data_IF_684856946878
#
_entry.id   IF_684856946878
#
_cell.length_a   1.000
_cell.length_b   1.000
_cell.length_c   1.000
_cell.angle_alpha   90.00
_cell.angle_beta   90.00
_cell.angle_gamma   90.00
#
_symmetry.space_group_name_H-M   'P 1'
#
loop_
_entity.id
_entity.type
_entity.pdbx_description
1 polymer ?
#
# COMPACT_ATOMS: atom_id res chain seq x y z
N UNK A 1 -0.23 -1.39 11.98
CA UNK A 1 -0.68 0.06 10.99
C UNK A 1 0.15 1.24 11.75
N UNK A 2 -0.50 1.15 13.37
CA UNK A 2 0.29 2.04 14.11
C UNK A 2 1.82 1.71 14.23
N UNK A 3 2.74 0.15 14.29
CA UNK A 3 4.05 0.93 14.56
C UNK A 3 4.80 1.15 13.19
N UNK A 4 4.21 0.41 12.04
CA UNK A 4 4.69 1.19 10.93
C UNK A 4 4.66 2.52 10.62
N UNK A 5 3.36 3.48 11.34
CA UNK A 5 2.98 4.46 10.81
C UNK A 5 4.28 5.28 11.72
N UNK A 6 4.48 4.89 13.38
CA UNK A 6 5.15 5.38 14.12
C UNK A 6 6.96 5.36 13.58
N UNK A 7 6.99 4.45 13.21
CA UNK A 7 8.35 4.38 12.39
C UNK A 7 8.73 5.62 11.66
N UNK A 8 7.57 5.61 10.75
CA UNK A 8 7.51 6.75 9.79
C UNK A 8 7.81 8.23 10.32
N UNK A 9 6.35 8.10 11.57
CA UNK A 9 6.63 9.64 11.95
C UNK A 9 7.70 10.10 12.66
N UNK A 10 8.61 8.51 13.44
CA UNK A 10 10.16 9.45 13.77
C UNK A 10 11.19 9.85 12.83
N UNK A 11 10.75 8.96 12.14
CA UNK A 11 11.62 9.53 10.91
C UNK A 11 11.37 10.80 10.05
N UNK A 12 10.46 11.32 9.88
CA UNK A 12 9.69 12.37 9.69
C UNK A 12 10.42 13.76 10.67
N UNK A 13 9.93 13.44 11.87
CA UNK A 13 10.55 14.34 13.17
C UNK A 13 11.87 14.29 13.04
N UNK A 14 12.65 13.23 13.02
CA UNK A 14 14.16 12.97 13.11
C UNK A 14 14.62 13.82 11.37
N UNK A 15 14.27 13.72 10.33
CA UNK A 15 14.64 14.67 9.51
C UNK A 15 14.07 15.91 9.91
N UNK A 16 12.50 16.63 10.54
CA UNK A 16 12.51 17.78 10.70
C UNK A 16 13.51 18.29 11.88
N UNK A 17 13.61 17.97 13.08
CA UNK A 17 14.61 18.61 14.02
C UNK A 17 16.28 18.28 12.96
N UNK A 18 16.56 17.64 12.20
CA UNK A 18 18.05 18.01 11.48
C UNK A 18 17.89 19.15 10.36
N UNK A 19 17.04 19.07 10.10
CA UNK A 19 16.78 20.53 8.78
C UNK A 19 16.97 19.91 7.56
N UNK A 20 17.08 18.66 7.31
CA UNK A 20 17.81 17.98 6.38
C UNK A 20 16.47 18.08 5.45
N UNK A 21 16.81 17.98 3.97
CA UNK A 21 15.86 17.43 2.95
C UNK A 21 15.23 16.15 3.00
N UNK A 22 14.39 15.80 2.60
CA UNK A 22 13.49 14.47 2.36
C UNK A 22 14.14 13.70 1.33
N UNK A 23 14.55 12.53 1.66
CA UNK A 23 15.55 11.25 1.33
C UNK A 23 14.44 10.28 1.14
N UNK A 24 14.94 8.94 0.21
CA UNK A 24 14.02 7.81 -0.01
C UNK A 24 15.54 6.94 0.67
N UNK A 25 15.34 6.11 1.48
CA UNK A 25 16.30 4.98 2.00
C UNK A 25 15.93 3.56 1.94
N UNK A 26 16.35 2.97 1.40
CA UNK A 26 16.04 1.40 1.53
C UNK A 26 17.20 0.66 2.50
N UNK A 27 16.39 -0.31 3.19
CA UNK A 27 17.34 -1.22 3.69
C UNK A 27 16.55 -2.54 3.30
N UNK A 28 17.42 -3.43 2.76
CA UNK A 28 17.48 -5.24 2.45
C UNK A 28 16.92 -5.64 3.55
N UNK A 29 16.22 -6.17 3.69
CA UNK A 29 15.42 -7.33 4.56
C UNK A 29 16.02 -8.46 4.49
N UNK A 30 15.18 -8.81 3.22
CA UNK A 30 15.75 -10.34 2.68
C UNK A 30 16.32 -10.53 0.95
N UNK A 31 17.16 -11.92 0.60
CA UNK A 31 18.02 -11.53 -0.93
C UNK A 31 17.82 -13.23 -1.11
N UNK A 32 17.48 -13.38 -2.37
CA UNK A 32 17.08 -15.08 -2.48
C UNK A 32 17.94 -14.57 -4.56
N UNK A 33 17.94 -15.82 -4.98
CA UNK A 33 18.48 -15.51 -6.57
C UNK A 33 17.57 -14.97 -7.35
N UNK A 34 18.06 -14.02 -7.86
CA UNK A 34 16.96 -13.19 -8.96
C UNK A 34 15.85 -12.61 -8.16
N UNK A 35 15.39 -12.39 -6.66
CA UNK A 35 14.92 -10.93 -6.06
C UNK A 35 15.42 -10.80 -5.04
N UNK A 36 15.36 -9.90 -4.47
CA UNK A 36 15.10 -8.59 -3.19
C UNK A 36 14.29 -8.21 -2.66
N UNK A 37 13.87 -8.26 -1.77
CA UNK A 37 13.17 -7.47 -0.81
C UNK A 37 13.87 -6.51 0.13
N UNK A 38 13.02 -5.13 0.55
CA UNK A 38 13.57 -3.89 0.83
C UNK A 38 12.26 -3.11 2.15
N UNK A 39 12.89 -2.96 3.27
CA UNK A 39 12.00 -1.53 3.47
C UNK A 39 12.49 -0.45 2.93
N UNK A 40 11.47 0.36 2.33
CA UNK A 40 11.78 1.41 2.09
C UNK A 40 11.32 2.59 2.88
N UNK A 41 11.57 3.37 3.20
CA UNK A 41 11.25 4.92 3.90
C UNK A 41 11.43 5.78 2.96
N UNK A 42 10.71 6.39 2.85
CA UNK A 42 11.04 7.82 2.01
C UNK A 42 10.54 9.61 3.48
N UNK A 43 11.25 10.37 3.59
CA UNK A 43 10.64 11.07 4.30
C UNK A 43 10.20 12.49 3.44
N UNK A 44 10.50 12.11 1.70
CA UNK A 44 10.45 13.82 1.04
C UNK A 44 8.48 13.87 1.52
N UNK A 45 8.67 15.78 1.62
CA UNK A 45 7.36 16.85 1.62
C UNK A 45 7.36 17.52 0.39
N UNK A 46 6.45 18.15 0.48
CA UNK A 46 5.85 19.07 -0.67
C UNK A 46 7.01 20.16 -0.83
N UNK A 47 8.05 19.96 -0.37
CA UNK A 47 8.93 21.57 -0.45
C UNK A 47 10.13 20.83 -1.21
N UNK A 48 10.25 19.22 -1.00
CA UNK A 48 11.37 18.76 -1.66
C UNK A 48 11.34 18.12 -3.05
N UNK A 49 12.54 18.53 -4.04
CA UNK A 49 12.12 17.97 -5.39
C UNK A 49 11.66 16.64 -5.42
N UNK A 50 10.88 16.46 -6.93
CA UNK A 50 10.45 14.84 -7.10
C UNK A 50 11.92 14.21 -7.13
N UNK A 51 11.16 13.12 -7.06
CA UNK A 51 12.62 12.03 -6.69
C UNK A 51 12.46 11.57 -8.44
N UNK A 52 13.87 11.52 -9.42
CA UNK A 52 13.53 11.01 -10.78
C UNK A 52 14.56 9.63 -10.26
N UNK A 53 13.88 8.66 -11.34
CA UNK A 53 14.86 7.26 -10.86
C UNK A 53 14.80 6.31 -11.90
N UNK A 54 15.22 5.59 -12.42
CA UNK A 54 15.30 4.27 -13.22
C UNK A 54 14.72 3.21 -12.09
N UNK A 55 14.22 2.34 -12.88
CA UNK A 55 13.91 0.90 -12.43
C UNK A 55 15.03 -0.18 -12.59
N UNK A 56 16.11 -0.47 -12.06
CA UNK A 56 17.43 -1.10 -12.12
C UNK A 56 16.75 -2.94 -12.66
N UNK A 57 15.43 -3.26 -11.86
CA UNK A 57 14.44 -4.22 -11.63
C UNK A 57 13.19 -4.26 -11.75
N UNK A 58 12.64 -5.25 -12.12
CA UNK A 58 11.24 -5.43 -12.29
C UNK A 58 10.56 -5.34 -10.49
N UNK A 59 10.05 -3.89 -10.24
CA UNK A 59 9.73 -3.52 -8.94
C UNK A 59 8.22 -3.61 -9.11
N UNK A 60 7.74 -4.37 -7.70
CA UNK A 60 6.52 -3.94 -7.14
C UNK A 60 6.41 -4.01 -5.66
N UNK A 61 6.33 -2.98 -5.30
CA UNK A 61 6.09 -1.94 -4.14
C UNK A 61 4.96 -2.00 -3.18
N UNK A 62 4.47 -2.56 -2.07
CA UNK A 62 3.39 -2.54 -1.36
C UNK A 62 3.29 -1.23 -0.01
N UNK A 63 3.12 -0.38 -0.91
CA UNK A 63 2.46 1.08 0.23
C UNK A 63 2.09 0.63 1.31
N UNK A 64 2.95 0.38 3.03
CA UNK A 64 2.44 0.12 4.33
C UNK A 64 1.81 2.13 4.59
N UNK A 65 2.76 2.98 4.35
CA UNK A 65 2.12 3.89 5.14
C UNK A 65 2.19 5.62 3.94
N UNK A 66 1.61 6.10 4.37
CA UNK A 66 2.08 7.29 3.63
C UNK A 66 0.79 7.20 2.38
N UNK A 67 0.88 8.53 1.31
CA UNK A 67 0.56 8.77 0.22
C UNK A 67 1.70 9.53 -0.25
N UNK A 68 1.66 9.20 -2.04
CA UNK A 68 2.43 10.29 -2.82
C UNK A 68 2.36 9.87 -4.25
N UNK A 69 2.40 10.39 -5.20
CA UNK A 69 2.03 10.48 -6.07
C UNK A 69 3.52 9.72 -7.54
N UNK A 70 3.14 8.96 -7.98
CA UNK A 70 3.92 8.30 -8.98
C UNK A 70 3.40 8.23 -10.17
N UNK A 71 4.64 8.50 -11.00
CA UNK A 71 4.45 8.95 -12.61
C UNK A 71 5.74 7.79 -13.24
N UNK A 72 5.40 6.97 -14.12
CA UNK A 72 5.63 6.75 -15.29
C UNK A 72 5.71 6.69 -16.56
N UNK A 73 6.13 5.76 -17.54
CA UNK A 73 5.47 5.50 -18.59
C UNK A 73 4.70 4.86 -19.21
N UNK A 74 4.06 3.93 -17.55
CA UNK A 74 2.63 3.08 -17.62
C UNK A 74 1.44 4.21 -16.97
N UNK A 75 1.78 5.06 -16.91
CA UNK A 75 0.59 6.33 -16.37
C UNK A 75 1.55 7.29 -15.31
N UNK A 76 -0.02 7.52 -14.14
CA UNK A 76 0.60 9.02 -13.34
C UNK A 76 -0.88 8.29 -11.72
N UNK A 77 -0.71 7.83 -11.22
CA UNK A 77 -0.92 7.18 -10.05
C UNK A 77 -1.03 8.15 -8.68
N UNK A 78 -2.07 7.59 -7.80
CA UNK A 78 -1.92 8.01 -6.33
C UNK A 78 -1.77 7.05 -5.52
N UNK A 79 -0.56 6.63 -4.96
CA UNK A 79 0.31 5.66 -4.43
C UNK A 79 -0.71 5.69 -2.97
N UNK A 80 -1.27 4.70 -1.86
CA UNK A 80 -1.88 4.83 -0.90
C UNK A 80 -1.87 2.90 0.12
N UNK A 81 -1.97 3.51 1.42
CA UNK A 81 -1.72 2.33 1.91
C UNK A 81 -2.61 1.25 1.31
N UNK A 82 -2.06 -0.14 1.10
CA UNK A 82 -2.69 -1.09 0.37
C UNK A 82 -2.76 -1.38 -0.81
N UNK A 83 -1.88 -0.40 -1.19
CA UNK A 83 -1.94 0.01 -3.17
C UNK A 83 -0.29 -0.98 -3.73
N UNK A 84 -0.41 -1.29 -4.55
CA UNK A 84 0.99 -2.06 -5.52
C UNK A 84 1.64 -0.76 -6.45
N UNK A 85 2.54 -0.66 -6.40
CA UNK A 85 3.48 0.03 -6.76
C UNK A 85 4.21 -0.60 -8.17
N UNK A 86 3.98 -0.47 -9.33
CA UNK A 86 4.56 -1.37 -10.38
C UNK A 86 5.95 -0.75 -11.10
N UNK A 87 6.58 -0.81 -11.37
CA UNK A 87 7.60 -0.77 -12.08
C UNK A 87 8.68 -1.60 -12.99
N UNK A 88 8.53 -1.26 -14.07
CA UNK A 88 9.22 -2.01 -15.21
C UNK A 88 10.52 -1.76 -15.29
N UNK A 89 11.52 -2.98 -15.48
CA UNK A 89 13.09 -2.72 -15.53
C UNK A 89 13.48 -1.68 -16.99
N UNK A 90 14.43 -0.65 -16.37
CA UNK A 90 14.83 -0.09 -17.30
C UNK A 90 13.66 1.43 -17.77
N UNK A 91 12.40 1.53 -17.36
CA UNK A 91 11.70 2.59 -17.32
C UNK A 91 12.18 3.51 -16.19
N UNK A 92 12.29 5.02 -16.85
CA UNK A 92 12.16 5.77 -16.14
C UNK A 92 11.01 6.37 -15.31
N UNK A 93 11.03 6.44 -13.79
CA UNK A 93 9.87 7.26 -12.95
C UNK A 93 10.10 8.45 -11.78
N UNK A 94 9.44 8.74 -11.52
CA UNK A 94 8.93 10.09 -10.44
C UNK A 94 8.00 9.87 -9.84
N UNK A 95 8.60 9.87 -8.09
CA UNK A 95 7.83 10.07 -6.96
C UNK A 95 7.37 11.55 -6.41
N UNK A 96 6.65 11.80 -6.00
CA UNK A 96 6.40 13.12 -5.59
C UNK A 96 5.26 13.62 -4.26
N UNK A 97 5.85 13.87 -3.49
CA UNK A 97 5.03 14.52 -2.09
C UNK A 97 4.27 15.56 -2.26
N UNK A 98 3.73 16.21 -3.75
CA UNK A 98 2.58 17.38 -3.37
C UNK A 98 1.92 17.62 -2.45
N UNK A 99 1.16 16.98 -1.90
CA UNK A 99 -0.17 16.36 -0.52
C UNK A 99 0.27 16.19 0.71
N UNK A 100 1.28 15.36 1.01
CA UNK A 100 1.84 14.91 1.86
C UNK A 100 3.14 14.95 2.24
N UNK A 101 3.25 13.94 3.48
CA UNK A 101 4.87 13.90 3.60
C UNK A 101 5.23 12.45 3.95
N UNK A 102 6.60 12.14 3.63
CA UNK A 102 6.79 10.61 3.51
C UNK A 102 5.72 9.46 3.08
N UNK A 103 6.39 8.45 3.24
CA UNK A 103 5.99 7.28 2.38
C UNK A 103 6.59 5.80 2.73
N UNK A 104 6.17 4.78 3.28
CA UNK A 104 6.93 3.58 4.07
C UNK A 104 6.19 2.25 2.99
N UNK A 105 7.13 1.93 2.16
CA UNK A 105 6.87 0.71 1.26
C UNK A 105 7.73 -0.55 1.44
N UNK A 106 6.72 -2.09 1.66
CA UNK A 106 7.99 -3.03 1.49
C UNK A 106 8.06 -3.37 -0.53
N UNK A 107 9.89 -3.16 -0.45
CA UNK A 107 9.54 -2.99 -2.25
C UNK A 107 10.29 -4.37 -2.71
N UNK A 108 10.00 -5.03 -3.59
CA UNK A 108 10.30 -6.54 -4.03
C UNK A 108 10.58 -6.11 -5.30
N UNK A 109 11.91 -6.62 -5.80
CA UNK A 109 12.69 -6.43 -6.95
C UNK A 109 13.28 -7.61 -7.57
N UNK A 110 13.03 -7.95 -8.65
CA UNK A 110 13.16 -8.82 -9.34
C UNK A 110 14.03 -8.89 -10.43
N UNK A 111 14.69 -9.33 -10.73
CA UNK A 111 15.68 -9.86 -11.95
C UNK A 111 15.05 -9.82 -13.14
N UNK A 112 15.38 -9.03 -14.32
CA UNK A 112 14.35 -9.26 -15.65
C UNK A 112 14.40 -10.83 -15.79
N UNK A 113 14.93 -11.86 -15.91
CA UNK A 113 14.97 -13.13 -16.44
C UNK A 113 14.14 -13.91 -15.19
N UNK A 114 14.48 -13.52 -13.64
CA UNK A 114 13.96 -14.21 -12.78
C UNK A 114 12.01 -13.85 -12.79
N UNK A 115 11.38 -12.65 -13.07
CA UNK A 115 10.45 -12.13 -13.41
C UNK A 115 9.89 -12.51 -15.08
N UNK A 116 10.33 -12.86 -15.70
CA UNK A 116 10.04 -13.32 -17.31
C UNK A 116 9.67 -14.62 -16.54
N UNK A 117 10.27 -15.80 -16.20
CA UNK A 117 10.07 -17.32 -15.77
C UNK A 117 8.77 -17.24 -15.33
N UNK A 118 9.02 -16.30 -14.08
CA UNK A 118 7.50 -16.25 -13.02
C UNK A 118 6.06 -15.87 -14.01
N UNK A 119 6.64 -14.77 -14.89
CA UNK A 119 5.34 -14.48 -15.92
C UNK A 119 5.12 -15.69 -16.59
N UNK A 120 6.15 -16.37 -16.84
CA UNK A 120 5.52 -17.50 -18.19
C UNK A 120 4.97 -18.51 -17.07
N UNK A 121 5.59 -18.98 -15.97
CA UNK A 121 4.52 -20.07 -15.12
C UNK A 121 3.58 -19.34 -14.42
N UNK A 122 3.05 -18.68 -14.60
CA UNK A 122 1.68 -17.67 -14.60
C UNK A 122 1.12 -17.54 -15.62
N UNK A 123 1.41 -18.49 -17.19
CA UNK A 123 0.61 -18.72 -18.65
C UNK A 123 0.65 -16.73 -19.07
N UNK A 124 1.41 -16.47 -18.71
CA UNK A 124 1.23 -14.63 -19.51
C UNK A 124 2.06 -15.24 -20.35
N UNK A 125 1.53 -14.72 -21.59
CA UNK A 125 2.12 -14.35 -23.05
C UNK A 125 3.49 -13.36 -23.24
N UNK A 126 4.47 -14.18 -23.68
CA UNK A 126 5.76 -13.04 -23.85
C UNK A 126 5.64 -11.06 -23.87
N UNK A 127 4.38 -11.22 -24.94
CA UNK A 127 3.91 -9.35 -24.99
C UNK A 127 3.33 -8.82 -23.85
N UNK A 128 3.16 -9.55 -23.16
CA UNK A 128 2.40 -9.38 -21.55
C UNK A 128 3.23 -9.09 -20.47
N UNK A 129 4.31 -10.05 -20.73
CA UNK A 129 5.30 -10.11 -19.21
C UNK A 129 5.63 -8.66 -18.92
N UNK A 130 5.10 -7.23 -19.32
CA UNK A 130 5.55 -6.14 -18.57
C UNK A 130 4.15 -5.71 -18.61
N UNK A 131 4.41 -5.06 -16.84
CA UNK A 131 3.39 -3.72 -16.49
C UNK A 131 2.56 -2.91 -17.46
N UNK A 132 1.58 -2.90 -18.14
CA UNK A 132 0.82 -1.34 -18.68
C UNK A 132 -0.05 -0.91 -17.48
N UNK A 133 0.09 -1.24 -16.42
CA UNK A 133 -0.68 0.01 -15.39
C UNK A 133 0.65 0.64 -14.21
N UNK A 134 0.40 1.38 -13.95
CA UNK A 134 1.77 1.89 -12.72
C UNK A 134 1.11 1.10 -11.59
N UNK A 135 -0.05 1.03 -11.36
CA UNK A 135 -0.53 0.95 -9.98
C UNK A 135 -1.62 -0.65 -10.40
N UNK A 136 -1.47 -1.20 -8.76
CA UNK A 136 -3.03 -2.21 -8.78
C UNK A 136 -3.45 -1.29 -7.28
N UNK A 137 -4.97 -1.30 -7.30
CA UNK A 137 -5.60 -1.02 -5.88
C UNK A 137 -5.41 -1.75 -5.23
N UNK A 138 -5.70 -1.01 -3.32
CA UNK A 138 -5.79 -2.04 -2.97
C UNK A 138 -7.08 -3.60 -2.76
N UNK A 139 -6.52 -4.12 -3.47
CA UNK A 139 -8.02 -5.48 -4.12
C UNK A 139 -7.95 -6.14 -2.90
N UNK A 140 -8.48 -6.91 -3.02
CA UNK A 140 -8.95 -7.86 -1.90
C UNK A 140 -8.10 -9.48 -1.80
N UNK A 141 -8.08 -9.71 -3.17
CA UNK A 141 -6.99 -10.91 -2.97
C UNK A 141 -5.74 -10.59 -2.63
N UNK A 142 -4.79 -9.21 -2.66
CA UNK A 142 -3.63 -9.01 -1.83
C UNK A 142 -3.42 -9.25 -0.58
N UNK A 143 -4.64 -8.55 0.49
CA UNK A 143 -5.03 -8.32 1.10
C UNK A 143 -4.02 -9.19 2.42
N UNK A 144 -4.40 -10.61 1.98
CA UNK A 144 -3.16 -11.57 2.89
C UNK A 144 -2.17 -11.24 2.79
N UNK A 145 -1.24 -10.59 1.60
CA UNK A 145 0.24 -10.51 1.19
C UNK A 145 -0.05 -9.62 2.05
N UNK A 146 -0.25 -8.14 1.66
CA UNK A 146 0.14 -6.86 2.20
C UNK A 146 -0.19 -7.29 3.98
N UNK A 147 -0.80 -7.57 4.46
CA UNK A 147 -0.72 -8.19 5.69
C UNK A 147 0.42 -8.70 6.24
N UNK A 148 0.28 -9.80 6.00
CA UNK A 148 2.22 -10.41 6.21
C UNK A 148 2.97 -9.91 5.79
N UNK A 149 3.33 -9.09 5.01
CA UNK A 149 4.54 -8.30 4.40
C UNK A 149 4.86 -7.08 5.64
N UNK A 150 3.26 -6.21 6.11
CA UNK A 150 3.70 -5.33 7.13
C UNK A 150 3.95 -6.04 8.61
N UNK A 151 3.08 -7.34 8.56
CA UNK A 151 3.20 -7.73 10.06
C UNK A 151 4.91 -8.50 10.09
N UNK A 152 5.64 -8.37 8.84
CA UNK A 152 6.77 -9.02 8.89
C UNK A 152 7.91 -7.68 9.12
N UNK A 153 7.66 -6.72 8.96
CA UNK A 153 8.55 -5.43 9.34
C UNK A 153 8.58 -5.19 10.82
N UNK A 154 7.78 -5.78 11.56
CA UNK A 154 7.64 -4.98 12.69
C UNK A 154 8.42 -6.18 13.99
N UNK A 155 7.65 -7.69 13.69
CA UNK A 155 7.91 -8.94 14.33
C UNK A 155 9.43 -9.43 13.78
N UNK A 156 10.21 -10.05 14.70
CA UNK A 156 11.32 -10.52 14.74
C UNK A 156 10.57 -12.36 14.23
N UNK A 157 9.41 -12.14 13.57
CA UNK A 157 9.30 -13.30 13.06
C UNK A 157 9.95 -13.58 11.61
N UNK A 158 10.01 -14.90 11.59
CA UNK A 158 10.57 -15.79 9.99
C UNK A 158 9.58 -15.65 9.40
N UNK A 159 9.89 -14.71 8.63
CA UNK A 159 8.20 -14.69 7.11
C UNK A 159 9.14 -15.12 5.80
N UNK A 160 8.51 -16.90 5.40
CA UNK A 160 9.45 -17.36 3.81
C UNK A 160 9.19 -16.08 2.62
N UNK A 161 10.32 -15.01 2.70
CA UNK A 161 10.00 -14.17 1.96
C UNK A 161 9.86 -14.19 0.56
N UNK A 162 11.03 -15.67 0.55
CA UNK A 162 10.52 -16.15 -0.95
C UNK A 162 9.84 -16.66 -1.74
N UNK A 163 8.45 -17.43 -0.64
CA UNK A 163 7.30 -17.91 -0.86
C UNK A 163 6.21 -16.03 -1.08
N UNK A 164 6.41 -15.44 -0.08
CA UNK A 164 5.14 -14.06 -0.17
C UNK A 164 6.13 -13.81 -1.79
N UNK A 165 7.50 -13.22 -2.24
CA UNK A 165 7.77 -12.94 -3.30
C UNK A 165 7.35 -13.42 -4.56
N UNK A 166 7.25 -14.90 -4.43
CA UNK A 166 6.63 -15.54 -5.84
C UNK A 166 5.54 -15.22 -5.96
N UNK A 167 4.12 -15.06 -4.68
CA UNK A 167 3.32 -15.07 -4.46
C UNK A 167 3.16 -13.90 -4.97
N UNK A 168 3.42 -12.87 -4.35
CA UNK A 168 2.99 -11.20 -4.80
C UNK A 168 3.30 -11.41 -6.30
N UNK A 169 3.71 -11.84 -6.82
CA UNK A 169 4.70 -11.71 -8.43
C UNK A 169 3.63 -11.95 -9.00
N UNK A 170 3.31 -13.15 -8.80
CA UNK A 170 2.26 -14.11 -10.20
C UNK A 170 0.82 -13.56 -9.63
N UNK A 171 0.43 -13.29 -8.11
CA UNK A 171 -1.12 -12.38 -8.50
C UNK A 171 -0.99 -11.00 -8.49
N UNK A 172 0.32 -10.40 -8.67
CA UNK A 172 0.36 -8.90 -9.28
C UNK A 172 0.13 -9.21 -10.55
N UNK A 173 0.71 -9.99 -11.40
CA UNK A 173 0.94 -10.19 -12.78
C UNK A 173 -0.74 -10.54 -13.37
N UNK A 174 -0.88 -11.44 -12.84
CA UNK A 174 -3.11 -12.05 -13.05
C UNK A 174 -3.66 -10.27 -12.92
N UNK A 175 -3.38 -9.64 -11.65
CA UNK A 175 -4.71 -8.83 -11.36
C UNK A 175 -4.12 -7.35 -12.68
N UNK A 176 -2.89 -7.37 -12.64
CA UNK A 176 -2.50 -6.00 -13.09
C UNK A 176 -3.42 -5.90 -14.54
N UNK A 177 -3.30 -7.15 -15.20
CA UNK A 177 -3.70 -7.41 -16.88
C UNK A 177 -5.71 -7.08 -16.55
N UNK A 178 -6.53 -7.25 -15.42
CA UNK A 178 -7.96 -6.52 -14.98
C UNK A 178 -7.87 -5.27 -14.87
N UNK A 179 -6.62 -4.02 -14.39
CA UNK A 179 -6.81 -3.09 -14.00
C UNK A 179 -6.87 -1.58 -15.30
N UNK A 180 -7.37 -1.08 -15.31
CA UNK A 180 -7.69 -0.11 -16.29
C UNK A 180 -6.70 1.04 -15.94
N UNK A 181 -5.59 2.23 -16.64
CA UNK A 181 -5.26 3.29 -16.07
C UNK A 181 -6.30 3.99 -15.31
N UNK A 182 -5.82 4.64 -14.40
CA UNK A 182 -6.49 5.75 -13.82
C UNK A 182 -6.61 7.13 -14.92
N UNK A 183 -7.85 7.32 -14.57
CA UNK A 183 -8.24 8.78 -15.84
C UNK A 183 -7.30 10.14 -15.13
N UNK A 184 -7.29 11.23 -16.29
CA UNK A 184 -6.02 12.01 -15.64
C UNK A 184 -7.24 12.75 -14.85
N UNK A 185 -6.85 13.34 -13.41
CA UNK A 185 -7.47 14.33 -12.48
C UNK A 185 -7.01 15.16 -12.08
N UNK A 186 -7.97 16.22 -12.20
CA UNK A 186 -7.81 17.93 -12.00
C UNK A 186 -6.45 17.91 -10.48
N UNK A 187 -5.66 18.48 -10.76
CA UNK A 187 -4.27 18.83 -9.10
C UNK A 187 -5.33 18.83 -7.96
N UNK A 188 -6.44 19.44 -7.80
CA UNK A 188 -7.34 20.12 -6.84
C UNK A 188 -7.68 18.62 -6.35
N UNK A 189 -8.10 17.60 -7.34
CA UNK A 189 -8.50 16.86 -6.48
C UNK A 189 -7.44 15.90 -5.91
N UNK A 190 -6.14 15.29 -6.30
CA UNK A 190 -5.28 14.80 -5.88
C UNK A 190 -5.36 15.36 -4.11
N UNK A 191 -5.07 16.61 -4.08
CA UNK A 191 -4.85 17.80 -2.70
C UNK A 191 -5.85 17.43 -1.46
N UNK A 192 -6.86 17.22 -2.07
CA UNK A 192 -8.24 16.78 -1.29
C UNK A 192 -8.34 15.30 -0.62
N UNK A 193 -7.91 14.22 -2.14
CA UNK A 193 -8.23 12.96 -1.59
C UNK A 193 -6.80 13.07 -0.70
N UNK A 194 -5.70 13.48 -0.70
CA UNK A 194 -4.10 13.37 0.33
C UNK A 194 -4.44 13.59 1.49
N UNK A 195 -4.98 14.70 1.84
CA UNK A 195 -6.05 14.93 3.36
C UNK A 195 -7.14 13.38 3.95
N UNK A 196 -7.97 13.65 2.97
CA UNK A 196 -9.10 12.85 2.95
C UNK A 196 -7.99 11.28 3.31
N UNK A 197 -6.76 10.40 2.77
CA UNK A 197 -6.20 9.38 2.95
C UNK A 197 -5.52 9.82 4.18
N UNK A 198 -4.87 10.57 4.78
CA UNK A 198 -4.26 11.00 6.17
C UNK A 198 -5.39 11.04 7.07
N UNK A 199 -6.22 11.45 6.84
CA UNK A 199 -7.39 11.73 8.03
C UNK A 199 -8.02 9.79 8.21
N UNK A 200 -8.29 9.28 7.05
CA UNK A 200 -8.10 8.09 7.61
C UNK A 200 -7.11 7.01 8.40
N UNK A 201 -5.93 7.32 8.03
CA UNK A 201 -4.62 6.61 8.64
C UNK A 201 -4.47 7.14 10.05
N UNK A 202 -4.91 8.57 10.18
CA UNK A 202 -4.76 8.92 11.81
C UNK A 202 -5.95 8.38 12.84
N UNK A 203 -6.80 7.51 11.88
CA UNK A 203 -7.87 7.49 12.74
C UNK A 203 -8.77 8.02 13.79
N UNK A 204 -9.48 8.12 14.61
CA UNK A 204 -10.88 8.53 15.50
C UNK A 204 -11.76 8.98 15.06
N UNK A 205 -12.70 10.12 15.32
CA UNK A 205 -13.83 10.47 14.80
C UNK A 205 -14.75 9.86 13.73
N UNK A 206 -15.67 9.29 13.81
CA UNK A 206 -16.65 8.98 12.71
C UNK A 206 -16.64 8.89 11.46
N UNK A 207 -15.95 8.17 10.44
CA UNK A 207 -15.64 8.21 9.22
C UNK A 207 -16.78 8.00 8.26
N UNK A 208 -17.89 8.99 8.07
CA UNK A 208 -18.89 9.01 7.26
C UNK A 208 -18.46 9.56 6.04
N UNK A 209 -19.14 9.23 5.02
CA UNK A 209 -19.38 10.20 4.01
C UNK A 209 -19.04 11.41 3.95
N UNK A 210 -19.92 11.89 4.40
CA UNK A 210 -20.47 13.87 4.31
C UNK A 210 -19.12 13.94 5.14
N UNK A 211 -19.00 13.72 6.12
CA UNK A 211 -17.50 14.17 6.95
C UNK A 211 -16.30 14.30 6.03
N UNK A 212 -15.46 13.07 5.39
CA UNK A 212 -15.03 13.10 4.49
C UNK A 212 -14.93 13.94 3.23
N UNK A 213 -16.32 13.68 2.88
CA UNK A 213 -16.11 15.10 1.69
C UNK A 213 -16.32 16.32 1.90
N UNK A 214 -16.83 16.65 3.55
CA UNK A 214 -16.74 17.82 3.86
C UNK A 214 -15.12 18.30 4.15
N UNK A 215 -13.95 17.50 4.43
CA UNK A 215 -12.63 17.34 4.51
C UNK A 215 -11.94 17.05 3.23
N UNK A 216 -12.56 16.66 2.27
CA UNK A 216 -12.03 17.44 0.86
C UNK A 216 -12.84 18.55 0.31
N UNK A 217 -13.42 19.03 0.51
CA UNK A 217 -13.96 20.37 0.18
C UNK A 217 -14.78 19.81 -0.89
N UNK A 218 -15.69 18.72 -1.08
CA UNK A 218 -16.49 18.43 -1.97
C UNK A 218 -18.26 17.96 -2.02
N UNK A 219 -18.95 18.12 -2.13
CA UNK A 219 -19.94 17.52 -1.88
C UNK A 219 -20.33 15.69 -2.00
N UNK A 220 -20.62 14.86 -1.19
CA UNK A 220 -20.93 13.72 -1.17
C UNK A 220 -20.96 12.83 -2.37
N UNK A 221 -21.42 13.17 -3.51
CA UNK A 221 -21.50 12.88 -5.04
C UNK A 221 -20.08 12.95 -5.61
N UNK A 222 -19.66 13.88 -5.37
CA UNK A 222 -18.31 14.70 -6.02
C UNK A 222 -17.39 14.20 -5.53
N UNK A 223 -16.88 13.66 -4.46
CA UNK A 223 -16.31 13.13 -3.15
C UNK A 223 -16.26 11.22 -3.70
N UNK A 224 -17.32 10.86 -3.66
CA UNK A 224 -17.53 9.31 -3.59
C UNK A 224 -17.12 8.74 -5.34
N UNK A 225 -17.32 9.83 -6.51
CA UNK A 225 -16.97 9.48 -7.62
C UNK A 225 -15.10 9.95 -8.11
N UNK A 226 -14.67 10.98 -7.42
CA UNK A 226 -13.37 11.34 -7.57
C UNK A 226 -12.51 10.73 -6.40
N UNK A 227 -13.16 9.82 -5.61
CA UNK A 227 -12.41 8.84 -4.48
C UNK A 227 -12.31 7.49 -5.54
N UNK A 228 -13.20 7.19 -5.87
CA UNK A 228 -13.31 5.93 -6.22
C UNK A 228 -12.84 5.79 -7.82
N UNK A 229 -12.41 6.87 -8.77
CA UNK A 229 -11.25 7.10 -9.58
C UNK A 229 -10.50 7.16 -9.44
N UNK A 230 -9.81 7.78 -8.63
CA UNK A 230 -8.56 7.43 -7.95
C UNK A 230 -7.92 6.51 -7.32
N UNK A 231 -8.98 6.49 -6.37
CA UNK A 231 -8.32 5.20 -5.39
C UNK A 231 -8.62 4.04 -5.82
N UNK A 232 -9.72 3.69 -6.87
CA UNK A 232 -9.91 2.40 -7.21
C UNK A 232 -11.06 1.61 -6.26
N UNK A 233 -11.37 2.25 -5.29
CA UNK A 233 -12.55 2.05 -4.03
C UNK A 233 -13.16 3.00 -3.98
N UNK A 234 -14.56 2.32 -3.26
CA UNK A 234 -15.50 3.44 -2.84
C UNK A 234 -14.53 4.13 -1.17
N UNK A 235 -14.59 5.08 -0.36
CA UNK A 235 -14.44 5.31 0.72
C UNK A 235 -14.91 4.53 1.68
N UNK A 236 -16.22 3.92 2.09
CA UNK A 236 -16.27 2.44 3.02
C UNK A 236 -15.31 1.51 2.72
N UNK A 237 -15.32 0.84 0.94
CA UNK A 237 -14.86 -0.09 1.05
C UNK A 237 -13.18 0.07 1.54
N UNK A 238 -12.67 1.23 1.18
CA UNK A 238 -10.95 1.50 1.45
C UNK A 238 -11.14 1.72 3.34
N UNK A 239 -11.91 2.18 3.86
CA UNK A 239 -12.06 2.11 5.34
C UNK A 239 -11.97 1.38 6.19
N UNK A 240 -12.51 0.04 5.43
CA UNK A 240 -12.91 -1.08 5.57
C UNK A 240 -11.55 -2.06 5.72
N UNK A 241 -11.47 -1.92 4.70
CA UNK A 241 -10.18 -2.52 4.66
C UNK A 241 -8.45 -1.96 5.41
N UNK A 242 -8.47 -0.82 5.45
CA UNK A 242 -8.12 -0.27 6.72
C UNK A 242 -8.33 -0.42 7.98
N UNK A 243 -9.66 -0.77 8.01
CA UNK A 243 -9.82 -1.19 10.03
C UNK A 243 -9.23 -2.85 9.56
N UNK A 244 -9.66 -3.83 9.10
CA UNK A 244 -8.87 -5.24 8.77
C UNK A 244 -7.49 -5.33 8.83
N UNK A 245 -7.05 -4.44 7.95
CA UNK A 245 -5.25 -4.22 8.13
C UNK A 245 -5.01 -3.92 9.78
N UNK A 246 -5.44 -2.97 10.05
CA UNK A 246 -4.99 -2.53 11.57
C UNK A 246 -5.15 -3.61 12.32
N UNK A 247 -6.31 -4.53 12.32
CA UNK A 247 -6.51 -5.48 13.25
C UNK A 247 -5.61 -6.65 12.83
N UNK A 248 -5.46 -7.12 11.48
CA UNK A 248 -4.61 -8.18 11.23
C UNK A 248 -3.30 -7.83 12.26
N UNK A 249 -2.42 -6.70 12.21
CA UNK A 249 -1.47 -6.25 12.56
C UNK A 249 -1.50 -6.45 13.95
N UNK A 250 -2.66 -5.54 14.63
CA UNK A 250 -2.92 -6.18 16.36
C UNK A 250 -2.67 -8.14 16.17
N UNK A 251 -3.25 -8.65 15.57
CA UNK A 251 -3.53 -10.21 16.16
C UNK A 251 -2.02 -10.87 16.10
N UNK A 252 -1.29 -9.78 15.17
CA UNK A 252 0.05 -10.58 15.15
C UNK A 252 1.13 -10.03 16.26
N UNK A 253 0.89 -9.12 16.70
CA UNK A 253 1.74 -8.13 17.60
C UNK A 253 0.99 -8.94 19.15
N UNK A 254 -0.11 -9.17 19.04
CA UNK A 254 -0.23 -9.60 20.69
C UNK A 254 -1.41 -10.71 20.74
N UNK A 255 -1.23 -11.35 22.13
CA UNK A 255 -1.94 -12.28 22.25
C UNK A 255 -3.57 -11.70 23.11
N UNK A 256 -3.83 -10.87 23.21
CA UNK A 256 -4.70 -10.28 23.36
C UNK A 256 -6.09 -10.62 22.97
N UNK A 257 -7.36 -10.36 23.63
CA UNK A 257 -8.72 -10.98 23.14
C UNK A 257 -9.13 -10.95 21.30
N UNK A 258 -9.20 -11.56 20.74
CA UNK A 258 -10.01 -11.27 19.58
C UNK A 258 -11.21 -10.25 19.76
N UNK A 259 -11.81 -9.84 20.78
CA UNK A 259 -13.04 -8.75 20.92
C UNK A 259 -12.18 -7.79 20.91
N UNK A 260 -11.30 -7.03 21.84
CA UNK A 260 -10.72 -6.01 22.09
C UNK A 260 -10.08 -5.31 21.03
N UNK A 261 -9.45 -6.10 19.83
CA UNK A 261 -8.96 -6.58 18.71
C UNK A 261 -9.92 -5.73 17.19
N UNK A 262 -11.10 -6.78 17.64
CA UNK A 262 -12.20 -6.16 17.02
C UNK A 262 -12.83 -4.23 17.15
N UNK A 263 -12.74 -4.53 18.71
CA UNK A 263 -13.44 -2.85 19.10
C UNK A 263 -12.33 -1.99 18.63
N UNK A 264 -10.72 -1.83 18.68
CA UNK A 264 -9.53 -1.08 18.70
C UNK A 264 -9.29 -0.74 17.47
N UNK A 265 -9.71 -1.65 16.45
CA UNK A 265 -10.09 -1.50 15.18
C UNK A 265 -11.51 -0.82 14.67
N UNK A 266 -12.24 -0.32 15.17
CA UNK A 266 -13.28 0.18 14.88
C UNK A 266 -14.13 -0.11 14.45
N UNK A 267 -14.53 -1.57 14.70
CA UNK A 267 -16.35 -2.25 14.41
C UNK A 267 -16.28 -2.25 15.52
N UNK A 268 -18.01 -1.93 15.71
CA UNK A 268 -19.39 -2.14 16.73
C UNK A 268 -19.46 -3.74 17.29
N UNK A 269 -19.10 -3.96 16.43
CA UNK A 269 -19.66 -5.96 16.93
C UNK A 269 -18.59 -6.75 16.20
N UNK A 270 -18.51 -8.17 17.24
CA UNK A 270 -17.08 -8.76 16.64
C UNK A 270 -18.17 -9.68 15.31
N UNK A 271 -19.37 -10.42 15.28
CA UNK A 271 -19.64 -11.20 14.46
C UNK A 271 -19.65 -10.23 13.07
N UNK A 272 -19.78 -8.88 12.99
CA UNK A 272 -19.79 -8.36 11.51
C UNK A 272 -18.06 -8.14 11.08
N UNK A 273 -17.42 -7.80 12.36
CA UNK A 273 -15.88 -8.13 12.15
C UNK A 273 -15.21 -9.52 12.04
N UNK A 274 -15.67 -10.69 12.61
CA UNK A 274 -15.46 -12.11 12.38
C UNK A 274 -15.62 -12.53 10.84
N UNK A 275 -16.76 -11.78 10.09
CA UNK A 275 -17.33 -11.82 9.03
C UNK A 275 -16.39 -11.20 7.97
N UNK A 276 -16.43 -9.91 8.16
CA UNK A 276 -15.53 -9.62 7.00
C UNK A 276 -13.96 -9.70 7.13
N UNK A 277 -13.56 -9.85 8.42
CA UNK A 277 -12.19 -10.73 8.73
C UNK A 277 -11.99 -12.05 7.62
N UNK A 278 -13.19 -12.51 7.67
CA UNK A 278 -12.74 -14.46 6.87
C UNK A 278 -12.73 -13.71 5.51
N UNK A 279 -14.06 -12.56 5.18
CA UNK A 279 -13.97 -12.52 3.84
C UNK A 279 -12.71 -11.68 3.10
N UNK A 280 -12.06 -10.85 4.07
CA UNK A 280 -10.90 -10.48 3.47
C UNK A 280 -9.62 -11.02 3.14
N UNK A 281 -9.42 -11.98 4.51
CA UNK A 281 -8.18 -12.74 4.14
C UNK A 281 -8.48 -14.16 4.27
N UNK A 282 -9.77 -14.80 3.82
CA UNK A 282 -9.91 -15.87 3.60
C UNK A 282 -9.62 -17.16 5.22
N UNK A 283 -9.73 -16.48 5.94
CA UNK A 283 -9.69 -17.42 7.73
C UNK A 283 -10.40 -16.73 8.27
N UNK A 284 -9.93 -17.39 9.98
CA UNK A 284 -10.91 -16.20 10.90
C UNK A 284 -9.50 -15.78 11.69
N UNK A 285 -9.71 -14.93 12.74
CA UNK A 285 -8.92 -14.20 13.21
C UNK A 285 -8.17 -15.00 13.67
N UNK A 286 -8.83 -15.77 14.88
CA UNK A 286 -8.24 -16.85 15.27
C UNK A 286 -6.99 -17.61 14.56
N UNK A 287 -7.28 -17.55 13.50
CA UNK A 287 -6.56 -18.81 12.50
C UNK A 287 -5.53 -18.14 11.78
N UNK A 288 -5.79 -16.85 11.96
CA UNK A 288 -5.02 -15.58 11.24
C UNK A 288 -3.55 -15.34 11.99
N UNK A 289 -3.86 -15.33 13.54
CA UNK A 289 -2.58 -15.44 14.90
C UNK A 289 -2.19 -16.77 14.54
N UNK A 290 -2.27 -17.45 13.95
CA UNK A 290 -1.44 -18.65 14.44
C UNK A 290 -0.55 -18.58 12.91
N UNK A 291 -0.59 -17.94 12.36
CA UNK A 291 0.34 -17.88 10.79
C UNK A 291 1.12 -17.07 10.93
#
# INVERSE_FOLDING_TARGET
MAEIAVELTDALAARQAAGTPGRTTPRVIARGDGWTVADVVCTCGPQDRPYEEQHRETAIAIVQAGSFEYRSSTGREVMSTGALLLGNHGHGFECAHRHGEGDRCVSFWYAPEYFQRLAADAGTRAADRRFKVARVPPLRPLSSIVARAGAALRASVDVPWEELAVTLAVRTITLAAGVSPSSRLPLNAEAALARVLRRIERGGEPLTLGALARHAGLSPYHFLRTFKAVIGLTPHQYLLRARLRAAASRLTESDGKVLDVAFDSGFGDVSNFNRAFRAEFGMSPRAFRRT
#
